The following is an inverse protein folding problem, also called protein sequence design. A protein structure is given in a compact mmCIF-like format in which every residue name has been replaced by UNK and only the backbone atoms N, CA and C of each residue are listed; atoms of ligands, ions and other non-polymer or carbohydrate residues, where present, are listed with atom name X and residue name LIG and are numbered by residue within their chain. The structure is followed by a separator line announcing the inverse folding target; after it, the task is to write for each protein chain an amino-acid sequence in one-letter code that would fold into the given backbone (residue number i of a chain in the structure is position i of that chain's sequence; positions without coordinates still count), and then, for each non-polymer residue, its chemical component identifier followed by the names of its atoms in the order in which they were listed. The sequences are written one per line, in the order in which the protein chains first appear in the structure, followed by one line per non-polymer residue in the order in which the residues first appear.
data_IF_018326126116
#
_entry.id   IF_018326126116
#
_cell.length_a   1.000
_cell.length_b   1.000
_cell.length_c   1.000
_cell.angle_alpha   90.00
_cell.angle_beta   90.00
_cell.angle_gamma   90.00
#
_symmetry.space_group_name_H-M   'P 1'
#
loop_
_entity.id
_entity.type
_entity.pdbx_description
1 polymer ?
#
# COMPACT_ATOMS: atom_id res chain seq x y z
N UNK A 1 -26.58 -15.18 -10.38
CA UNK A 1 -25.65 -14.35 -9.37
C UNK A 1 -24.33 -14.48 -8.93
N UNK A 2 -23.78 -15.60 -8.75
CA UNK A 2 -22.70 -15.71 -8.35
C UNK A 2 -21.52 -15.70 -9.68
N UNK A 3 -22.08 -15.34 -10.83
CA UNK A 3 -21.28 -14.89 -11.61
C UNK A 3 -21.17 -12.94 -11.99
N UNK A 4 -21.64 -12.75 -11.17
CA UNK A 4 -21.23 -11.14 -11.21
C UNK A 4 -20.65 -11.10 -10.04
N UNK A 5 -20.61 -11.64 -9.09
CA UNK A 5 -19.70 -11.28 -8.00
C UNK A 5 -18.24 -12.41 -8.17
N UNK A 6 -18.24 -13.71 -9.07
CA UNK A 6 -17.17 -13.48 -9.44
C UNK A 6 -16.70 -12.97 -10.57
N UNK A 7 -17.15 -12.06 -11.36
CA UNK A 7 -16.54 -11.25 -12.28
C UNK A 7 -16.31 -9.88 -11.39
N UNK A 8 -16.60 -9.24 -10.25
CA UNK A 8 -15.81 -8.30 -9.47
C UNK A 8 -15.02 -8.82 -8.92
N UNK A 9 -14.59 -10.15 -8.22
CA UNK A 9 -13.68 -10.38 -7.99
C UNK A 9 -12.60 -10.40 -8.76
N UNK A 10 -12.81 -10.75 -10.33
CA UNK A 10 -11.55 -11.11 -11.10
C UNK A 10 -11.47 -9.64 -11.60
N UNK A 11 -12.45 -8.87 -11.62
CA UNK A 11 -11.76 -7.38 -12.03
C UNK A 11 -10.87 -6.95 -10.85
N UNK A 12 -11.23 -6.76 -9.49
CA UNK A 12 -10.42 -6.68 -8.80
C UNK A 12 -8.94 -7.11 -8.39
N UNK A 13 -8.89 -8.38 -8.98
CA UNK A 13 -7.80 -9.32 -9.25
C UNK A 13 -6.60 -8.80 -10.28
N UNK A 14 -7.59 -8.22 -11.34
CA UNK A 14 -7.59 -7.74 -12.51
C UNK A 14 -6.42 -6.63 -12.19
N UNK A 15 -6.55 -5.79 -11.18
CA UNK A 15 -5.69 -4.48 -10.99
C UNK A 15 -4.38 -4.16 -11.49
N UNK A 16 -3.96 -2.94 -11.97
CA UNK A 16 -2.86 -3.33 -12.25
C UNK A 16 -2.02 -3.42 -10.95
N UNK A 17 -0.42 -4.02 -11.15
CA UNK A 17 0.40 -3.96 -9.72
C UNK A 17 1.27 -3.17 -10.41
N UNK A 18 2.14 -2.36 -9.41
CA UNK A 18 4.00 -1.43 -10.21
C UNK A 18 4.60 -2.15 -9.18
N UNK A 19 5.84 -2.66 -9.40
CA UNK A 19 7.08 -3.14 -8.68
C UNK A 19 7.56 -1.46 -8.48
N UNK A 20 8.33 -1.70 -7.26
CA UNK A 20 9.33 -0.66 -6.97
C UNK A 20 10.19 -1.29 -6.25
N UNK A 21 11.69 -0.91 -6.81
CA UNK A 21 13.29 -1.36 -5.85
C UNK A 21 13.56 -0.42 -5.26
N UNK A 22 13.75 -0.72 -4.07
CA UNK A 22 14.88 0.03 -3.34
C UNK A 22 16.38 0.19 -3.55
N UNK A 23 17.48 0.59 -2.84
CA UNK A 23 18.57 0.60 -3.18
C UNK A 23 19.19 -0.94 -2.77
N UNK A 24 18.73 -1.50 -1.89
CA UNK A 24 19.11 -3.15 -1.62
C UNK A 24 18.38 -4.09 -3.12
N UNK A 25 17.99 -4.01 -3.70
CA UNK A 25 17.16 -4.52 -4.22
C UNK A 25 15.70 -5.16 -3.88
N UNK A 26 15.38 -4.74 -2.61
CA UNK A 26 13.99 -5.22 -2.40
C UNK A 26 13.00 -4.90 -3.12
N UNK A 27 12.11 -5.46 -3.68
CA UNK A 27 11.00 -5.43 -4.40
C UNK A 27 9.79 -5.45 -3.67
N UNK A 28 9.24 -4.18 -3.59
CA UNK A 28 7.71 -4.03 -3.43
C UNK A 28 6.34 -3.94 -4.61
N UNK A 29 5.58 -4.68 -4.18
CA UNK A 29 4.77 -4.94 -5.40
C UNK A 29 3.35 -3.98 -5.10
N UNK A 30 2.84 -2.61 -5.66
CA UNK A 30 1.79 -2.23 -4.61
C UNK A 30 0.45 -2.34 -5.84
N UNK A 31 -0.38 -2.14 -5.33
CA UNK A 31 -2.12 -2.38 -6.51
C UNK A 31 -2.28 -1.00 -6.62
N UNK A 32 -2.84 -0.92 -7.99
CA UNK A 32 -3.25 0.25 -8.67
C UNK A 32 -4.43 0.81 -8.59
N UNK A 33 -5.27 -0.17 -7.50
CA UNK A 33 -6.47 0.15 -7.70
C UNK A 33 -7.19 -0.08 -5.99
N UNK A 34 -8.25 0.88 -5.66
CA UNK A 34 -8.95 0.81 -4.75
C UNK A 34 -10.65 1.27 -4.21
N UNK A 35 -11.24 0.61 -3.72
CA UNK A 35 -12.75 0.90 -3.66
C UNK A 35 -12.62 2.45 -2.98
N UNK A 36 -13.97 2.93 -3.81
CA UNK A 36 -14.70 4.10 -2.83
C UNK A 36 -14.24 4.13 -1.36
N UNK A 37 -14.75 3.30 -1.21
CA UNK A 37 -15.21 2.60 0.57
C UNK A 37 -13.19 3.03 1.42
N UNK A 38 -12.87 2.13 0.86
CA UNK A 38 -11.27 2.69 1.05
C UNK A 38 -10.47 3.78 0.94
N UNK A 39 -11.11 4.06 -0.19
CA UNK A 39 -10.60 5.92 -0.12
C UNK A 39 -11.27 6.77 0.22
N UNK A 40 -12.46 6.61 1.03
CA UNK A 40 -13.08 7.56 1.96
C UNK A 40 -12.44 6.98 3.45
N UNK A 41 -11.88 5.61 3.66
CA UNK A 41 -11.56 5.68 5.28
C UNK A 41 -10.25 6.22 5.22
N UNK A 42 -9.30 6.12 3.83
CA UNK A 42 -7.78 6.74 3.46
C UNK A 42 -8.21 8.25 4.47
N UNK A 43 -9.36 8.93 3.47
CA UNK A 43 -9.17 10.29 3.79
C UNK A 43 -9.78 10.64 5.03
N UNK A 44 -10.16 9.96 5.89
CA UNK A 44 -10.83 10.01 7.44
C UNK A 44 -9.07 9.48 8.01
N UNK A 45 -8.28 8.64 7.76
CA UNK A 45 -7.06 9.14 8.53
C UNK A 45 -6.27 9.77 8.48
N UNK A 46 -6.00 10.07 6.84
CA UNK A 46 -5.56 11.15 6.92
C UNK A 46 -5.63 12.87 7.48
N UNK A 47 -6.95 12.64 8.04
CA UNK A 47 -7.71 14.00 8.73
C UNK A 47 -7.30 14.05 9.97
N UNK A 48 -7.26 12.51 10.62
CA UNK A 48 -7.07 12.82 11.59
C UNK A 48 -5.92 12.78 12.53
N UNK A 49 -5.38 11.90 13.55
CA UNK A 49 -4.16 12.06 14.40
C UNK A 49 -4.16 12.93 15.06
N UNK A 50 -3.34 12.92 16.12
CA UNK A 50 -2.54 13.69 17.19
C UNK A 50 -1.87 14.95 16.51
N UNK A 51 -1.74 14.80 15.60
CA UNK A 51 -0.62 15.50 15.19
C UNK A 51 -0.49 15.56 13.60
N UNK A 52 0.61 16.66 12.45
CA UNK A 52 0.49 15.84 11.09
C UNK A 52 1.34 14.66 11.19
N UNK A 53 2.23 14.56 11.88
CA UNK A 53 3.56 13.38 11.87
C UNK A 53 2.89 12.02 11.65
N UNK A 54 1.52 11.89 13.15
CA UNK A 54 0.76 11.29 13.50
C UNK A 54 0.17 10.51 12.18
N UNK A 55 -0.72 11.79 11.61
CA UNK A 55 -1.65 11.76 10.26
C UNK A 55 -0.43 10.56 9.43
N UNK A 56 0.67 11.41 8.91
CA UNK A 56 1.24 10.99 8.23
C UNK A 56 2.22 8.98 8.54
N UNK A 57 2.25 8.77 9.48
CA UNK A 57 2.27 7.70 9.81
C UNK A 57 1.19 6.69 10.12
N UNK A 58 0.16 7.18 10.34
CA UNK A 58 -1.11 6.22 10.23
C UNK A 58 -1.64 5.72 8.81
N UNK A 59 -1.69 6.74 7.91
CA UNK A 59 -1.56 7.48 6.25
C UNK A 59 -0.80 5.62 5.87
N UNK A 60 0.29 5.70 6.51
CA UNK A 60 1.60 5.41 4.99
C UNK A 60 1.33 3.58 5.79
N UNK A 61 1.06 3.70 7.52
CA UNK A 61 0.16 2.17 7.57
C UNK A 61 -0.73 1.64 6.85
N UNK A 62 -1.90 2.45 6.70
CA UNK A 62 -3.37 2.01 6.02
C UNK A 62 -3.07 1.99 4.69
N UNK A 63 -2.29 2.95 3.92
CA UNK A 63 -1.89 2.71 2.73
C UNK A 63 -1.19 1.28 2.24
N UNK A 64 -0.09 1.14 3.06
CA UNK A 64 0.70 -0.33 2.90
C UNK A 64 -0.43 -1.30 3.21
N UNK A 65 -1.10 -1.62 4.37
CA UNK A 65 -1.93 -2.55 4.76
C UNK A 65 -3.20 -2.65 3.28
N UNK A 66 -3.70 -1.45 2.57
CA UNK A 66 -4.56 -2.30 1.24
C UNK A 66 -3.62 -1.95 0.14
N UNK A 67 -2.91 -1.49 -0.18
CA UNK A 67 -2.20 -1.61 -1.55
C UNK A 67 -0.89 -2.77 -1.76
N UNK A 68 -0.23 -3.33 -0.67
CA UNK A 68 0.62 -4.17 -0.89
C UNK A 68 0.31 -5.17 -1.45
N UNK A 69 0.70 -5.98 -2.60
CA UNK A 69 0.62 -7.44 -2.93
C UNK A 69 1.46 -7.85 -2.27
N UNK A 70 2.92 -7.78 -3.12
CA UNK A 70 3.83 -8.77 -2.19
C UNK A 70 5.05 -7.71 -1.77
N UNK A 71 5.55 -8.34 -1.30
CA UNK A 71 7.28 -8.04 -0.74
C UNK A 71 8.46 -8.86 -1.10
N UNK A 72 9.35 -8.99 -1.67
CA UNK A 72 10.59 -9.80 -1.68
C UNK A 72 11.59 -8.63 -1.03
N UNK A 73 12.56 -9.19 -0.21
CA UNK A 73 13.65 -8.85 1.00
C UNK A 73 14.96 -9.61 0.76
N UNK A 74 15.86 -9.24 0.51
CA UNK A 74 17.28 -10.22 0.53
C UNK A 74 17.27 -11.53 -0.41
N UNK A 75 16.07 -11.68 -1.45
CA UNK A 75 16.27 -12.82 -2.28
C UNK A 75 15.78 -13.91 -1.51
N UNK A 76 15.14 -13.74 -0.12
CA UNK A 76 14.05 -14.56 0.08
C UNK A 76 12.63 -15.54 -0.74
N UNK A 77 11.69 -15.88 -0.25
CA UNK A 77 10.60 -15.95 -0.42
C UNK A 77 9.85 -14.91 -0.55
N UNK A 78 9.15 -14.01 -1.27
CA UNK A 78 7.61 -12.93 -1.83
C UNK A 78 7.19 -13.17 -0.33
N UNK A 79 6.79 -11.99 0.57
CA UNK A 79 5.87 -12.01 1.63
C UNK A 79 4.66 -11.51 0.45
N UNK A 80 3.26 -12.54 1.26
CA UNK A 80 2.37 -12.31 -0.23
C UNK A 80 0.65 -12.34 0.58
N UNK A 81 0.92 -12.73 2.15
CA UNK A 81 -0.29 -12.64 2.79
C UNK A 81 -0.05 -11.36 4.06
N UNK A 82 -1.61 -10.48 3.72
CA UNK A 82 -1.66 -9.20 4.06
C UNK A 82 -1.19 -8.95 6.02
N UNK A 83 -1.38 -10.27 6.43
CA UNK A 83 -0.74 -10.48 7.71
C UNK A 83 0.76 -10.47 7.84
N UNK A 84 1.29 -11.09 7.32
CA UNK A 84 2.87 -11.28 7.28
C UNK A 84 3.45 -9.65 6.56
N UNK A 85 2.72 -9.33 5.51
CA UNK A 85 3.01 -7.93 5.16
C UNK A 85 3.02 -6.88 6.45
N UNK A 86 2.16 -6.83 6.72
CA UNK A 86 1.83 -5.79 7.87
C UNK A 86 2.85 -5.88 9.12
N UNK A 87 2.81 -7.02 9.37
CA UNK A 87 4.06 -7.41 10.63
C UNK A 87 5.52 -7.26 9.85
N UNK A 88 6.26 -7.79 8.90
CA UNK A 88 7.19 -7.26 8.26
C UNK A 88 7.54 -5.39 8.34
N UNK A 89 6.56 -4.80 7.66
CA UNK A 89 6.14 -3.58 7.78
C UNK A 89 6.52 -2.95 9.39
N UNK A 90 5.42 -3.28 10.12
CA UNK A 90 6.17 -2.62 11.72
C UNK A 90 7.00 -2.78 12.29
N UNK A 91 7.59 -4.14 11.66
CA UNK A 91 9.48 -4.23 12.24
C UNK A 91 10.34 -3.44 11.50
N UNK A 92 9.91 -2.67 10.60
CA UNK A 92 10.88 -1.92 9.64
C UNK A 92 11.53 -1.52 10.25
N UNK A 93 12.68 -0.97 10.01
CA UNK A 93 13.46 0.58 10.38
C UNK A 93 13.08 1.80 10.08
N UNK A 94 13.60 2.73 10.47
CA UNK A 94 13.63 4.12 9.85
C UNK A 94 13.68 4.49 8.11
N UNK A 95 14.62 3.95 7.75
CA UNK A 95 15.47 4.16 6.39
C UNK A 95 13.98 3.42 5.44
N UNK A 96 13.93 2.28 5.79
CA UNK A 96 13.02 1.23 5.17
C UNK A 96 11.78 1.98 5.52
N UNK A 97 11.22 2.63 6.54
CA UNK A 97 9.98 3.47 6.57
C UNK A 97 9.52 4.74 5.40
N UNK A 98 11.16 5.61 5.69
CA UNK A 98 11.42 6.64 4.45
C UNK A 98 11.52 6.26 3.07
N UNK A 99 11.59 5.14 2.98
CA UNK A 99 11.45 4.65 1.15
C UNK A 99 9.79 4.01 1.14
N UNK A 100 9.49 3.59 2.18
CA UNK A 100 8.06 3.17 1.67
C UNK A 100 7.45 4.46 1.86
N UNK A 101 7.45 5.62 2.69
CA UNK A 101 6.46 6.20 2.43
C UNK A 101 6.39 7.07 1.12
N UNK A 102 8.18 7.50 0.38
CA UNK A 102 8.73 7.87 -0.71
C UNK A 102 7.86 7.11 -1.85
N UNK A 103 7.44 6.01 -1.83
CA UNK A 103 7.06 5.13 -2.48
C UNK A 103 5.63 4.83 -2.39
N UNK A 104 5.48 5.06 -1.64
CA UNK A 104 3.54 5.39 -1.70
C UNK A 104 3.20 6.50 -2.18
N UNK A 105 4.06 7.83 -2.07
CA UNK A 105 3.97 9.08 -2.66
C UNK A 105 3.47 8.97 -4.13
N UNK A 106 4.79 8.36 -4.78
CA UNK A 106 4.65 8.44 -6.42
C UNK A 106 4.16 7.21 -6.34
N UNK A 107 3.71 6.37 -5.98
CA UNK A 107 2.41 5.80 -6.34
C UNK A 107 0.95 6.12 -6.34
N UNK A 108 0.73 6.84 -5.53
CA UNK A 108 -0.68 7.64 -5.15
C UNK A 108 -0.66 8.88 -6.32
N UNK A 109 0.54 9.51 -6.77
CA UNK A 109 0.55 10.44 -7.84
C UNK A 109 0.14 9.70 -9.45
N UNK A 110 0.72 8.89 -9.33
CA UNK A 110 1.07 7.97 -10.92
C UNK A 110 -0.80 7.40 -10.69
N UNK A 111 -1.18 6.40 -9.90
CA UNK A 111 -2.65 5.96 -9.46
C UNK A 111 -4.00 6.34 -8.92
N UNK A 112 -3.64 7.53 -7.92
CA UNK A 112 -4.46 7.95 -7.51
C UNK A 112 -4.24 9.67 -7.52
N UNK A 113 -4.44 10.25 -8.03
CA UNK A 113 -3.41 11.75 -7.87
C UNK A 113 -4.86 12.71 -7.73
N UNK A 114 -6.06 12.30 -7.19
CA UNK A 114 -6.68 13.19 -6.77
C UNK A 114 -6.94 12.79 -4.91
N UNK A 115 -6.26 11.48 -4.12
CA UNK A 115 -5.64 11.55 -2.94
C UNK A 115 -4.81 12.43 -2.55
N UNK A 116 -4.53 13.09 -1.31
CA UNK A 116 -3.82 13.80 -0.44
C UNK A 116 -2.92 12.75 0.12
N UNK A 117 -1.65 12.98 -1.31
CA UNK A 117 -0.29 11.90 -0.33
C UNK A 117 0.00 12.01 1.09
N UNK A 118 0.61 10.97 1.63
CA UNK A 118 0.74 10.74 3.25
C UNK A 118 2.08 11.45 3.62
#
# INVERSE_FOLDING_TARGET
MGRRSRRRGEEQLAAPESPYEDAEGNVLVLRGAMTPATRAQYAKVRAGGLNQEDAWQRSVEFLFERLAVRWTIAGAEPIERQKELLARFRFAGQDERTWIRGTLRTHLAEHFPDLTPP
#
